data_IF_155360548257
#
_entry.id   IF_155360548257
#
_cell.length_a   1.000
_cell.length_b   1.000
_cell.length_c   1.000
_cell.angle_alpha   90.00
_cell.angle_beta   90.00
_cell.angle_gamma   90.00
#
_symmetry.space_group_name_H-M   'P 1'
#
loop_
_entity.id
_entity.type
_entity.pdbx_description
1 polymer ?
#
# COMPACT_ATOMS: atom_id res chain seq x y z
N UNK A 1 29.88 -8.37 48.02
CA UNK A 1 29.75 -7.03 47.94
C UNK A 1 28.74 -6.38 46.78
N UNK A 2 27.96 -7.75 45.60
CA UNK A 2 27.50 -7.25 44.49
C UNK A 2 25.99 -6.69 44.28
N UNK A 3 25.43 -7.17 45.60
CA UNK A 3 23.78 -7.27 45.68
C UNK A 3 23.30 -5.82 45.88
N UNK A 4 24.07 -5.06 45.35
CA UNK A 4 23.31 -3.40 45.23
C UNK A 4 23.05 -2.71 44.28
N UNK A 5 23.03 -3.72 43.18
CA UNK A 5 22.38 -2.84 41.89
C UNK A 5 21.07 -3.29 42.26
N UNK A 6 19.99 -3.23 43.14
CA UNK A 6 18.69 -2.94 43.31
C UNK A 6 18.35 -2.70 41.72
N UNK A 7 17.09 -3.77 41.40
CA UNK A 7 16.37 -3.14 39.89
C UNK A 7 15.89 -1.57 40.49
N UNK A 8 15.62 -1.36 41.58
CA UNK A 8 15.28 0.12 41.99
C UNK A 8 16.26 1.33 40.91
N UNK A 9 17.48 0.94 40.87
CA UNK A 9 18.36 2.08 40.83
C UNK A 9 18.43 1.97 39.39
N UNK A 10 18.50 1.25 38.33
CA UNK A 10 18.29 0.87 36.93
C UNK A 10 17.03 1.28 36.56
N UNK A 11 15.58 1.61 37.60
CA UNK A 11 14.49 2.46 36.87
C UNK A 11 14.49 3.32 37.18
N UNK A 12 15.38 4.30 38.43
CA UNK A 12 15.60 5.64 38.56
C UNK A 12 16.45 6.02 37.35
N UNK A 13 17.39 5.18 36.76
CA UNK A 13 18.26 5.83 35.70
C UNK A 13 17.40 6.16 34.54
N UNK A 14 16.65 4.89 34.04
CA UNK A 14 15.52 4.96 33.18
C UNK A 14 14.69 6.37 33.25
N UNK A 15 14.09 6.12 34.38
CA UNK A 15 12.82 7.65 34.65
C UNK A 15 14.14 9.00 34.15
N UNK A 16 15.28 8.94 34.82
CA UNK A 16 15.91 10.23 34.22
C UNK A 16 16.09 10.25 32.56
N UNK A 17 16.53 9.14 31.83
CA UNK A 17 16.64 9.05 30.77
C UNK A 17 15.60 9.52 29.82
N UNK A 18 13.88 8.80 30.52
CA UNK A 18 12.65 9.27 30.11
C UNK A 18 12.58 11.08 29.90
N UNK A 19 12.62 11.76 31.05
CA UNK A 19 12.68 13.05 31.22
C UNK A 19 13.64 13.91 30.44
N UNK A 20 14.79 13.68 30.34
CA UNK A 20 15.79 14.39 29.87
C UNK A 20 15.33 13.80 28.03
N UNK A 21 15.60 12.87 27.84
CA UNK A 21 15.13 12.64 25.71
C UNK A 21 13.86 12.51 26.00
N UNK A 22 13.11 12.62 26.78
CA UNK A 22 11.86 12.46 26.49
C UNK A 22 11.14 10.92 25.91
N UNK A 23 9.79 10.25 26.18
CA UNK A 23 9.29 9.35 26.10
C UNK A 23 9.01 8.65 24.73
N UNK A 24 8.90 9.56 23.70
CA UNK A 24 9.10 9.65 22.39
C UNK A 24 10.35 9.28 21.51
N UNK A 25 11.26 9.75 22.18
CA UNK A 25 12.76 10.00 21.40
C UNK A 25 13.80 8.98 22.29
N UNK A 26 13.25 7.96 23.10
CA UNK A 26 13.94 6.39 23.67
C UNK A 26 13.73 5.60 22.57
N UNK A 27 12.25 5.23 22.24
CA UNK A 27 11.39 4.19 21.31
C UNK A 27 11.99 4.46 20.03
N UNK A 28 12.42 5.88 19.58
CA UNK A 28 12.50 6.35 18.43
C UNK A 28 14.29 5.94 17.82
N UNK A 29 15.45 6.32 19.10
CA UNK A 29 16.76 6.07 19.18
C UNK A 29 17.14 4.71 19.07
N UNK A 30 16.07 3.92 19.79
CA UNK A 30 16.36 2.62 19.95
C UNK A 30 16.09 1.73 18.69
N UNK A 31 15.29 2.25 17.65
CA UNK A 31 14.85 1.94 16.92
C UNK A 31 15.70 2.11 15.64
N UNK A 32 16.02 3.32 15.27
CA UNK A 32 17.21 4.02 14.79
C UNK A 32 18.22 3.12 14.49
N UNK A 33 19.30 2.56 16.21
CA UNK A 33 20.49 1.65 16.30
C UNK A 33 20.04 0.41 16.41
N UNK A 34 18.70 -0.08 16.35
CA UNK A 34 18.48 -1.74 16.04
C UNK A 34 18.23 -1.56 14.87
N UNK A 35 18.39 -1.25 13.90
CA UNK A 35 18.09 -1.19 12.51
C UNK A 35 20.02 -1.18 12.10
N UNK A 36 20.60 -0.38 12.74
CA UNK A 36 21.83 -0.16 12.55
C UNK A 36 22.67 -1.38 12.70
N UNK A 37 22.27 -1.93 14.26
CA UNK A 37 23.09 -2.82 14.69
C UNK A 37 22.42 -4.04 14.37
N UNK A 38 21.29 -4.66 13.84
CA UNK A 38 20.84 -5.62 12.83
C UNK A 38 21.87 -5.57 11.47
N UNK A 39 22.33 -4.86 10.53
CA UNK A 39 23.14 -4.86 9.59
C UNK A 39 24.57 -5.32 10.15
N UNK A 40 24.77 -4.72 11.19
CA UNK A 40 26.45 -4.95 11.76
C UNK A 40 25.86 -6.11 12.00
N UNK A 41 25.50 -6.83 12.75
CA UNK A 41 24.99 -8.60 13.22
C UNK A 41 25.28 -9.02 12.21
N UNK A 42 24.33 -9.11 10.96
CA UNK A 42 24.37 -9.84 10.00
C UNK A 42 26.19 -10.02 9.10
N UNK A 43 26.65 -8.91 9.41
CA UNK A 43 28.26 -8.68 8.77
C UNK A 43 29.32 -9.29 9.59
N UNK A 44 28.73 -9.24 11.11
CA UNK A 44 29.80 -9.90 12.01
C UNK A 44 29.37 -11.61 12.04
N UNK A 45 28.20 -11.64 12.22
CA UNK A 45 27.57 -12.80 11.77
C UNK A 45 28.57 -13.91 11.10
N UNK A 46 28.13 -13.05 9.55
CA UNK A 46 28.93 -13.95 8.26
C UNK A 46 30.42 -14.33 8.45
N UNK A 47 30.93 -13.24 9.14
CA UNK A 47 32.58 -13.33 9.53
C UNK A 47 32.66 -14.35 10.20
N UNK A 48 31.96 -14.26 11.26
CA UNK A 48 31.84 -15.63 12.19
C UNK A 48 31.05 -17.23 11.64
N UNK A 49 30.61 -17.04 10.10
CA UNK A 49 30.01 -18.19 9.64
C UNK A 49 30.65 -18.61 8.66
N UNK A 50 32.08 -18.44 7.99
CA UNK A 50 33.40 -19.45 7.48
C UNK A 50 33.51 -20.33 8.45
N UNK A 51 32.95 -20.86 9.43
CA UNK A 51 32.99 -22.09 10.13
C UNK A 51 32.11 -23.55 9.96
N UNK A 52 30.83 -23.52 9.65
CA UNK A 52 29.45 -24.10 9.33
C UNK A 52 28.45 -23.46 9.44
N UNK A 53 27.30 -23.88 8.60
CA UNK A 53 25.99 -23.09 8.41
C UNK A 53 24.70 -23.26 8.86
N UNK A 54 24.35 -22.14 9.50
CA UNK A 54 22.61 -21.59 9.62
C UNK A 54 21.74 -21.81 10.65
N UNK A 55 20.52 -21.61 11.12
CA UNK A 55 19.68 -20.79 10.05
C UNK A 55 19.57 -19.60 11.17
N UNK A 56 19.05 -18.26 10.47
CA UNK A 56 18.07 -17.89 10.71
C UNK A 56 17.33 -16.51 9.76
N UNK A 57 16.08 -17.44 9.36
CA UNK A 57 15.18 -16.50 8.89
C UNK A 57 14.22 -15.26 9.92
N UNK A 58 14.96 -15.29 11.17
CA UNK A 58 14.67 -14.02 11.51
C UNK A 58 14.52 -12.46 10.96
N UNK A 59 15.06 -12.22 9.84
CA UNK A 59 15.08 -11.47 9.54
C UNK A 59 13.85 -10.82 8.01
N UNK A 60 13.57 -11.73 7.54
CA UNK A 60 11.78 -12.33 6.49
C UNK A 60 10.85 -11.50 6.51
N UNK A 61 10.22 -11.38 8.06
CA UNK A 61 8.98 -10.58 8.13
C UNK A 61 9.23 -9.99 9.25
N UNK A 62 9.48 -8.51 9.85
CA UNK A 62 8.70 -7.86 10.49
C UNK A 62 9.05 -6.70 9.58
N UNK A 63 7.59 -6.11 9.06
CA UNK A 63 6.90 -5.08 8.57
C UNK A 63 7.50 -4.25 9.27
N UNK A 64 8.36 -3.04 8.99
CA UNK A 64 8.75 -1.74 9.76
C UNK A 64 7.53 -1.34 10.70
N UNK A 65 7.43 -1.30 11.80
CA UNK A 65 6.73 -0.58 12.49
C UNK A 65 6.63 1.12 12.47
N UNK A 66 5.95 1.61 11.81
CA UNK A 66 5.84 2.95 11.30
C UNK A 66 5.02 3.41 12.21
N UNK A 67 5.62 3.72 13.79
CA UNK A 67 5.57 4.81 14.33
C UNK A 67 6.48 5.86 14.80
N UNK A 68 6.06 6.59 13.57
CA UNK A 68 6.74 8.04 13.70
C UNK A 68 5.64 8.59 13.36
N UNK A 69 4.72 9.66 14.13
CA UNK A 69 3.92 10.15 14.02
C UNK A 69 2.75 9.79 13.03
N UNK A 70 1.64 8.48 13.61
CA UNK A 70 1.09 8.09 12.92
C UNK A 70 -0.32 8.76 12.42
N UNK A 71 -0.39 10.13 13.49
CA UNK A 71 -1.36 11.25 13.36
C UNK A 71 -1.26 12.29 12.47
N UNK A 72 0.20 12.62 11.93
CA UNK A 72 0.45 13.25 11.10
C UNK A 72 0.82 12.21 10.03
N UNK A 73 0.96 11.54 9.79
CA UNK A 73 0.85 10.19 8.56
C UNK A 73 -1.21 10.07 8.22
N UNK A 74 -1.49 10.18 9.19
CA UNK A 74 -2.86 10.23 9.20
C UNK A 74 -4.03 11.44 8.84
N UNK A 75 -3.13 12.67 8.99
CA UNK A 75 -4.06 13.88 8.75
C UNK A 75 -3.19 14.03 7.15
N UNK A 76 -2.32 13.32 6.69
CA UNK A 76 -1.82 13.81 5.43
C UNK A 76 -2.60 12.87 4.32
N UNK A 77 -3.34 11.82 4.75
CA UNK A 77 -3.97 10.84 4.09
C UNK A 77 -5.08 10.93 3.49
N UNK A 78 -5.80 11.58 4.99
CA UNK A 78 -7.25 11.89 5.35
C UNK A 78 -7.14 13.23 4.02
N UNK A 79 -6.26 14.47 4.01
CA UNK A 79 -6.35 15.35 3.27
C UNK A 79 -6.06 14.96 1.42
N UNK A 80 -5.25 13.70 1.62
CA UNK A 80 -5.33 13.21 -0.35
C UNK A 80 -6.15 12.62 -0.46
N UNK A 81 -7.68 11.83 0.44
CA UNK A 81 -8.91 11.35 -0.29
C UNK A 81 -9.40 12.55 -0.45
N UNK A 82 -9.49 13.40 0.13
CA UNK A 82 -10.38 14.89 0.05
C UNK A 82 -9.91 15.27 -1.19
N UNK A 83 -8.79 15.44 -1.84
CA UNK A 83 -8.07 15.96 -2.96
C UNK A 83 -8.61 14.97 -4.06
N UNK A 84 -8.60 13.51 -4.03
CA UNK A 84 -8.91 12.44 -5.10
C UNK A 84 -10.34 12.62 -5.41
N UNK A 85 -11.25 12.60 -4.35
CA UNK A 85 -12.56 13.35 -4.40
C UNK A 85 -12.87 14.41 -4.97
N UNK A 86 -12.59 15.18 -4.56
CA UNK A 86 -12.26 16.51 -5.23
C UNK A 86 -12.01 16.15 -7.10
N UNK A 87 -11.36 15.88 -7.33
CA UNK A 87 -10.74 15.27 -8.57
C UNK A 87 -11.53 14.45 -9.67
N UNK A 88 -12.24 13.79 -8.58
CA UNK A 88 -12.87 12.76 -9.27
C UNK A 88 -14.34 13.30 -9.21
N UNK A 89 -15.11 14.34 -8.59
CA UNK A 89 -16.28 15.03 -8.67
C UNK A 89 -16.02 16.03 -10.26
N UNK A 90 -15.04 16.31 -10.45
CA UNK A 90 -14.68 17.27 -11.47
C UNK A 90 -14.76 16.57 -12.73
N UNK A 91 -13.91 15.34 -12.69
CA UNK A 91 -14.02 14.48 -14.18
C UNK A 91 -15.08 13.68 -14.06
N UNK A 92 -16.18 13.86 -13.16
CA UNK A 92 -17.58 13.14 -13.54
C UNK A 92 -18.47 14.56 -14.13
N UNK A 93 -18.31 15.60 -13.35
CA UNK A 93 -19.42 16.40 -14.26
C UNK A 93 -18.51 16.98 -15.21
N UNK A 94 -17.33 16.72 -16.00
CA UNK A 94 -16.86 17.08 -17.53
C UNK A 94 -17.44 15.86 -18.27
N UNK A 95 -17.46 14.54 -17.49
CA UNK A 95 -18.33 13.44 -18.56
C UNK A 95 -19.47 13.44 -18.66
N UNK A 96 -20.45 14.34 -17.65
CA UNK A 96 -21.71 14.83 -17.68
C UNK A 96 -21.81 15.45 -18.63
N UNK A 97 -20.95 16.51 -19.11
CA UNK A 97 -21.18 17.23 -19.96
C UNK A 97 -20.73 17.39 -21.21
N UNK A 98 -19.94 16.14 -21.56
CA UNK A 98 -19.72 15.71 -23.12
C UNK A 98 -20.63 14.54 -23.02
N UNK A 99 -21.70 13.67 -21.96
CA UNK A 99 -22.55 13.19 -22.45
C UNK A 99 -23.81 14.47 -22.75
N UNK A 100 -24.18 15.42 -22.28
CA UNK A 100 -25.23 16.00 -22.69
C UNK A 100 -25.12 16.75 -23.57
N UNK A 101 -23.11 17.17 -24.22
CA UNK A 101 -23.56 17.81 -25.79
C UNK A 101 -23.31 16.77 -26.71
N UNK A 102 -23.07 15.56 -26.04
CA UNK A 102 -23.14 14.22 -26.86
C UNK A 102 -24.35 13.62 -27.63
N UNK A 103 -25.06 14.19 -26.88
CA UNK A 103 -27.22 13.89 -26.81
C UNK A 103 -27.74 14.68 -27.28
N UNK A 104 -27.11 16.27 -27.41
CA UNK A 104 -27.98 17.48 -28.30
C UNK A 104 -27.18 17.12 -29.39
N UNK A 105 -26.47 16.95 -29.88
CA UNK A 105 -25.91 16.47 -31.83
C UNK A 105 -26.65 14.91 -32.05
N UNK A 106 -26.97 13.85 -31.31
CA UNK A 106 -27.64 13.02 -31.38
C UNK A 106 -28.97 13.47 -33.04
N UNK A 107 -28.92 12.99 -34.06
CA UNK A 107 -30.28 13.20 -34.69
C UNK A 107 -30.92 12.34 -34.06
N UNK A 108 -32.50 12.81 -33.85
CA UNK A 108 -33.65 12.18 -33.48
C UNK A 108 -34.01 10.79 -33.79
N UNK A 109 -33.77 9.47 -34.05
CA UNK A 109 -33.86 8.49 -34.94
C UNK A 109 -34.27 7.74 -33.25
N UNK A 110 -35.84 7.62 -33.25
CA UNK A 110 -36.94 7.25 -32.63
C UNK A 110 -38.09 7.74 -32.87
N UNK A 111 -38.38 6.67 -34.22
CA UNK A 111 -40.11 6.26 -33.88
C UNK A 111 -40.29 5.30 -35.18
N UNK A 112 -40.31 3.95 -34.39
CA UNK A 112 -41.05 2.54 -34.85
C UNK A 112 -40.46 1.48 -34.35
N UNK A 113 -41.27 0.63 -33.34
CA UNK A 113 -41.15 -0.82 -33.19
C UNK A 113 -42.78 -0.92 -34.48
N UNK A 114 -42.14 -1.82 -35.52
CA UNK A 114 -42.26 -3.34 -35.21
C UNK A 114 -41.50 -4.49 -35.79
N UNK A 115 -41.45 -6.02 -35.50
CA UNK A 115 -42.21 -6.57 -35.79
C UNK A 115 -42.06 -7.30 -36.71
N UNK A 116 -40.82 -8.03 -37.67
CA UNK A 116 -41.00 -9.42 -38.37
C UNK A 116 -40.01 -10.11 -38.69
N UNK A 117 -39.50 -11.53 -38.34
CA UNK A 117 -40.05 -12.74 -39.03
C UNK A 117 -39.49 -12.26 -40.46
N UNK A 118 -38.20 -12.98 -40.82
CA UNK A 118 -38.40 -13.54 -42.48
C UNK A 118 -36.86 -14.37 -42.82
N UNK A 119 -36.75 -15.69 -42.44
CA UNK A 119 -35.62 -16.38 -43.66
C UNK A 119 -34.50 -16.30 -42.99
N UNK A 120 -34.01 -17.38 -42.40
CA UNK A 120 -33.15 -18.36 -43.23
C UNK A 120 -33.41 -19.25 -43.84
N UNK A 121 -32.79 -19.48 -45.36
CA UNK A 121 -33.08 -20.46 -46.41
C UNK A 121 -31.67 -20.29 -47.16
N UNK A 122 -30.82 -21.37 -46.78
CA UNK A 122 -30.60 -22.34 -48.28
C UNK A 122 -30.58 -21.66 -49.66
N UNK A 123 -29.57 -21.31 -50.40
CA UNK A 123 -29.17 -21.73 -50.92
C UNK A 123 -27.29 -21.40 -51.48
N UNK A 124 -26.67 -21.93 -51.39
CA UNK A 124 -26.42 -23.44 -52.03
C UNK A 124 -24.89 -23.63 -52.53
N UNK A 125 -24.31 -24.89 -51.45
CA UNK A 125 -24.40 -26.16 -52.93
C UNK A 125 -23.41 -26.13 -53.98
N UNK A 126 -21.98 -25.74 -53.65
CA UNK A 126 -21.88 -25.80 -55.14
C UNK A 126 -19.97 -25.87 -55.24
N UNK A 127 -19.71 -27.13 -55.47
CA UNK A 127 -18.64 -27.37 -55.88
C UNK A 127 -17.10 -27.16 -55.20
N UNK A 128 -15.91 -27.87 -55.19
CA UNK A 128 -15.87 -29.31 -55.29
C UNK A 128 -14.23 -30.17 -54.49
N UNK A 129 -14.37 -31.23 -54.18
CA UNK A 129 -13.37 -31.56 -53.48
C UNK A 129 -12.89 -33.00 -55.08
N UNK A 130 -11.26 -31.92 -55.59
CA UNK A 130 -10.58 -33.04 -56.11
C UNK A 130 -9.06 -32.03 -56.48
N UNK A 131 -8.04 -32.23 -56.01
CA UNK A 131 -7.16 -33.61 -56.06
C UNK A 131 -6.11 -32.96 -54.84
#
# INVERSE_FOLDING_TARGET
>A
MLRNLSPAHIMIVVVVLVVLFGWKRLPDMARSLGRSARVFKSEVDELKKDGKPDPSEASRSTVPGDVVDTEERRRVADEQLAEAERRAAEARAEADRLRAAAAATRPTASSGVPSSTSMNGADEVRRDPAL
#
